data_IF_150112428479
#
_entry.id   IF_150112428479
#
_cell.length_a   1.000
_cell.length_b   1.000
_cell.length_c   1.000
_cell.angle_alpha   90.00
_cell.angle_beta   90.00
_cell.angle_gamma   90.00
#
_symmetry.space_group_name_H-M   'P 1'
#
loop_
_entity.id
_entity.type
_entity.pdbx_description
1 polymer ?
#
# COMPACT_ATOMS: atom_id res chain seq x y z
N UNK A 1 10.37 9.78 -1.63
CA UNK A 1 8.85 10.28 -1.76
C UNK A 1 8.84 12.10 -2.29
N UNK A 2 7.59 12.44 -2.58
CA UNK A 2 7.19 13.72 -3.02
C UNK A 2 6.16 14.37 -2.10
N UNK A 3 5.95 15.15 -1.74
CA UNK A 3 4.95 16.23 -1.02
C UNK A 3 4.48 17.04 -2.03
N UNK A 4 3.04 17.05 -2.31
CA UNK A 4 2.04 18.06 -3.13
C UNK A 4 1.71 18.87 -2.04
N UNK A 5 1.66 20.16 -2.24
CA UNK A 5 1.06 21.11 -1.60
C UNK A 5 0.23 21.62 -2.71
N UNK A 6 -1.17 22.18 -1.56
CA UNK A 6 -2.44 22.69 -2.50
C UNK A 6 -2.73 23.04 -1.68
N UNK A 7 -4.27 23.94 -2.21
CA UNK A 7 -5.40 24.55 -1.52
C UNK A 7 -6.86 24.45 -1.50
N UNK A 8 -7.57 23.82 -0.60
CA UNK A 8 -9.09 23.78 -0.93
C UNK A 8 -10.15 24.57 0.06
N UNK A 9 -11.16 25.46 -0.28
CA UNK A 9 -12.04 25.49 0.64
C UNK A 9 -12.65 24.66 1.10
N UNK A 10 -12.54 24.75 2.21
CA UNK A 10 -13.62 23.87 3.59
C UNK A 10 -14.40 24.91 3.71
N UNK A 11 -15.80 24.01 4.12
CA UNK A 11 -16.69 24.26 4.98
C UNK A 11 -16.49 24.73 6.17
N UNK A 12 -16.44 25.67 6.89
CA UNK A 12 -15.66 25.56 8.44
C UNK A 12 -16.93 25.72 9.44
N UNK A 13 -18.34 26.56 8.82
CA UNK A 13 -19.27 26.97 9.88
C UNK A 13 -20.42 26.90 8.57
N UNK A 14 -21.36 26.64 9.00
CA UNK A 14 -23.09 26.95 8.98
C UNK A 14 -24.17 27.37 9.48
N UNK A 15 -24.25 28.75 9.28
CA UNK A 15 -25.41 29.24 9.89
C UNK A 15 -26.75 29.18 9.15
N UNK A 16 -27.39 29.01 10.12
CA UNK A 16 -29.02 28.94 9.94
C UNK A 16 -29.42 30.21 10.42
N UNK A 17 -30.30 30.68 9.30
CA UNK A 17 -30.95 32.55 9.23
C UNK A 17 -32.25 32.32 10.17
N UNK A 18 -32.41 33.40 10.81
CA UNK A 18 -34.02 33.45 10.91
C UNK A 18 -35.26 33.27 10.38
N UNK A 19 -34.80 33.72 9.05
CA UNK A 19 -35.54 33.45 7.50
C UNK A 19 -36.11 31.80 7.34
N UNK A 20 -34.94 30.78 7.93
CA UNK A 20 -34.60 29.66 7.67
C UNK A 20 -33.79 29.29 6.08
N UNK A 21 -33.07 30.48 5.65
CA UNK A 21 -32.12 30.44 4.99
C UNK A 21 -30.43 29.74 5.91
N UNK A 22 -29.90 28.92 4.98
CA UNK A 22 -28.54 28.82 5.41
C UNK A 22 -27.50 28.87 4.63
N UNK A 23 -26.53 29.08 5.32
CA UNK A 23 -24.87 30.32 4.90
C UNK A 23 -24.15 29.32 5.29
N UNK A 24 -23.06 29.27 4.40
CA UNK A 24 -22.22 28.33 4.75
C UNK A 24 -20.52 29.02 4.57
N UNK A 25 -20.19 29.39 5.43
CA UNK A 25 -18.44 30.18 5.34
C UNK A 25 -17.58 28.95 5.42
N UNK A 26 -16.76 29.43 4.02
CA UNK A 26 -15.86 28.65 4.35
C UNK A 26 -15.09 29.29 3.86
N UNK A 27 -13.76 28.19 4.15
CA UNK A 27 -12.37 29.08 4.80
C UNK A 27 -11.61 27.90 3.11
N UNK A 28 -10.29 29.12 2.80
CA UNK A 28 -9.33 28.87 1.71
C UNK A 28 -8.30 28.36 3.02
N UNK A 29 -7.87 26.49 2.80
CA UNK A 29 -6.94 25.63 3.92
C UNK A 29 -5.85 25.60 2.99
N UNK A 30 -4.61 25.19 3.23
CA UNK A 30 -3.13 24.51 3.17
C UNK A 30 -3.58 22.91 3.23
N UNK A 31 -3.30 22.24 2.28
CA UNK A 31 -3.17 20.68 2.37
C UNK A 31 -1.72 20.44 1.62
N UNK A 32 -1.54 19.16 1.89
CA UNK A 32 -0.42 18.45 1.57
C UNK A 32 -0.83 17.13 1.39
N UNK A 33 -0.36 16.63 0.02
CA UNK A 33 -0.39 15.01 -0.01
C UNK A 33 0.94 14.33 -0.45
N UNK A 34 1.16 12.74 -0.01
CA UNK A 34 2.36 12.84 -0.23
C UNK A 34 2.20 11.40 -0.53
N UNK A 35 3.14 11.40 -2.16
CA UNK A 35 3.21 9.53 -3.10
C UNK A 35 4.28 9.54 -3.24
N UNK A 36 4.62 8.22 -3.65
CA UNK A 36 5.95 7.74 -4.61
C UNK A 36 6.49 8.43 -5.68
N UNK A 37 7.45 8.52 -5.86
CA UNK A 37 8.08 9.10 -7.51
C UNK A 37 7.33 8.47 -8.38
N UNK A 38 7.06 7.32 -8.68
CA UNK A 38 6.31 6.58 -9.82
C UNK A 38 4.71 6.91 -9.53
N UNK A 39 4.51 7.80 -8.48
CA UNK A 39 2.61 8.05 -8.57
C UNK A 39 2.84 9.47 -8.78
N UNK A 40 3.64 10.71 -8.83
CA UNK A 40 4.13 12.46 -8.78
C UNK A 40 3.16 12.78 -10.00
N UNK A 41 3.29 12.58 -11.24
CA UNK A 41 2.88 12.89 -12.17
C UNK A 41 1.12 12.55 -12.19
N UNK A 42 0.79 11.31 -11.94
CA UNK A 42 -0.74 11.03 -11.30
C UNK A 42 -1.23 11.88 -10.39
N UNK A 43 -0.71 12.00 -9.65
CA UNK A 43 -1.33 12.94 -8.57
C UNK A 43 -1.20 14.31 -8.27
N UNK A 44 -0.37 14.63 -8.80
CA UNK A 44 -0.10 16.29 -9.35
C UNK A 44 -0.98 16.55 -10.12
N UNK A 45 -1.46 16.16 -10.88
CA UNK A 45 -1.71 16.42 -12.37
C UNK A 45 -3.61 16.81 -11.74
N UNK A 46 -3.83 15.36 -11.28
CA UNK A 46 -5.54 14.97 -10.18
C UNK A 46 -5.64 16.15 -9.45
N UNK A 47 -4.60 16.26 -8.22
CA UNK A 47 -4.66 17.50 -7.67
C UNK A 47 -4.78 18.94 -8.35
N UNK A 48 -4.13 19.37 -9.02
CA UNK A 48 -4.26 20.45 -9.87
C UNK A 48 -5.29 20.63 -10.62
N UNK A 49 -6.16 19.36 -11.44
CA UNK A 49 -7.15 19.67 -11.83
C UNK A 49 -8.43 19.82 -10.96
N UNK A 50 -8.20 19.47 -9.80
CA UNK A 50 -9.51 19.52 -8.90
C UNK A 50 -9.59 20.25 -8.04
N UNK A 51 -8.30 21.40 -7.58
CA UNK A 51 -7.96 22.29 -6.62
C UNK A 51 -7.05 23.57 -7.50
N UNK A 52 -6.38 23.16 -8.14
CA UNK A 52 -5.64 24.30 -8.89
C UNK A 52 -6.17 25.63 -9.38
N UNK A 53 -7.82 26.11 -8.94
CA UNK A 53 -8.63 27.35 -8.95
C UNK A 53 -8.37 27.47 -7.61
N UNK A 54 -8.09 27.01 -6.73
CA UNK A 54 -7.71 27.55 -5.17
C UNK A 54 -6.83 28.24 -4.84
N UNK A 55 -5.29 27.91 -5.35
CA UNK A 55 -4.38 28.20 -4.89
C UNK A 55 -3.24 27.60 -6.31
N UNK A 56 -2.26 27.67 -6.05
CA UNK A 56 -0.74 27.15 -6.62
C UNK A 56 -0.67 25.54 -5.98
N UNK A 57 -0.39 24.94 -7.26
CA UNK A 57 -0.06 23.39 -6.56
C UNK A 57 1.15 23.42 -6.41
N UNK A 58 2.27 22.83 -6.04
CA UNK A 58 3.70 23.19 -6.09
C UNK A 58 3.89 21.33 -5.66
N UNK A 59 5.09 20.84 -5.59
CA UNK A 59 5.49 19.72 -5.09
C UNK A 59 7.11 19.72 -4.78
N UNK A 60 7.74 19.09 -3.61
CA UNK A 60 8.90 19.04 -3.05
C UNK A 60 9.42 17.78 -3.26
N UNK A 61 10.74 17.17 -3.23
CA UNK A 61 11.18 15.38 -2.95
C UNK A 61 11.20 15.96 -1.80
N UNK A 62 10.75 14.64 -0.76
CA UNK A 62 11.04 14.74 0.47
C UNK A 62 11.61 13.12 0.77
N UNK A 63 12.15 13.12 1.88
CA UNK A 63 13.01 11.65 2.22
C UNK A 63 11.71 10.65 2.37
N UNK A 64 12.20 9.74 2.36
CA UNK A 64 10.87 8.34 3.00
C UNK A 64 11.31 8.04 3.71
N UNK A 65 10.63 7.86 4.96
CA UNK A 65 10.62 7.05 6.33
C UNK A 65 9.29 6.21 6.21
N UNK A 66 10.55 4.60 5.43
CA UNK A 66 9.17 3.44 5.86
C UNK A 66 8.38 3.80 7.49
N UNK A 67 6.77 3.15 7.14
CA UNK A 67 6.30 3.24 8.54
C UNK A 67 6.56 2.03 9.21
N UNK A 68 5.83 1.76 10.55
CA UNK A 68 6.32 1.01 11.62
C UNK A 68 5.36 -0.60 10.96
N UNK A 69 4.45 0.04 10.09
CA UNK A 69 3.50 -1.01 9.36
C UNK A 69 4.48 -1.45 8.46
N UNK A 70 5.01 -0.50 7.69
CA UNK A 70 5.50 -1.64 6.10
C UNK A 70 7.04 -2.38 6.64
N UNK A 71 7.89 -1.75 7.39
CA UNK A 71 9.13 -2.55 8.27
C UNK A 71 8.22 -4.02 8.85
N UNK A 72 7.22 -3.86 9.48
CA UNK A 72 6.55 -5.22 9.83
C UNK A 72 6.23 -6.18 8.55
N UNK A 73 5.55 -5.72 7.89
CA UNK A 73 5.22 -6.25 6.41
C UNK A 73 6.41 -6.79 6.06
N UNK A 74 7.38 -6.12 5.48
CA UNK A 74 8.92 -6.74 5.17
C UNK A 74 8.89 -7.72 5.82
N UNK A 75 9.05 -7.62 7.03
CA UNK A 75 10.06 -8.61 8.36
C UNK A 75 8.40 -10.05 7.76
N UNK A 76 7.81 -10.14 7.74
CA UNK A 76 6.35 -11.09 7.56
C UNK A 76 6.68 -11.46 6.37
N UNK A 77 6.93 -10.87 5.61
CA UNK A 77 7.10 -11.31 3.91
C UNK A 77 8.24 -12.63 3.56
N UNK A 78 9.06 -11.84 4.50
CA UNK A 78 11.30 -12.67 4.54
C UNK A 78 10.50 -13.62 5.11
N UNK A 79 9.82 -13.65 6.69
CA UNK A 79 9.62 -15.19 7.20
C UNK A 79 8.72 -16.10 6.50
N UNK A 80 7.74 -15.87 5.92
CA UNK A 80 6.71 -16.13 4.74
C UNK A 80 7.84 -17.03 3.86
N UNK A 81 8.48 -16.19 2.96
CA UNK A 81 9.32 -17.12 2.57
C UNK A 81 10.63 -17.80 2.78
N UNK A 82 11.02 -17.70 4.37
CA UNK A 82 11.91 -18.70 4.69
C UNK A 82 10.45 -20.17 5.32
N UNK A 83 9.90 -19.45 5.66
CA UNK A 83 9.04 -20.88 6.16
C UNK A 83 8.56 -21.84 4.80
N UNK A 84 8.41 -20.99 3.54
CA UNK A 84 8.14 -21.81 2.43
C UNK A 84 9.07 -23.02 2.28
N UNK A 85 10.80 -22.50 2.08
CA UNK A 85 11.62 -23.03 1.71
C UNK A 85 11.59 -23.87 2.58
N UNK A 86 11.71 -23.73 3.90
CA UNK A 86 11.63 -25.01 4.97
C UNK A 86 10.96 -25.98 4.66
N UNK A 87 9.40 -25.65 4.40
CA UNK A 87 8.02 -26.73 4.04
C UNK A 87 8.87 -27.41 3.21
N UNK A 88 9.33 -26.94 1.96
CA UNK A 88 9.64 -27.62 0.47
C UNK A 88 10.41 -28.50 0.98
N UNK A 89 11.48 -27.89 1.96
CA UNK A 89 12.84 -29.30 2.07
C UNK A 89 12.55 -30.59 2.93
N UNK A 90 11.55 -30.26 3.93
CA UNK A 90 10.60 -31.12 4.73
C UNK A 90 9.79 -32.26 3.75
N UNK A 91 9.04 -31.68 2.87
CA UNK A 91 8.31 -32.28 1.87
C UNK A 91 9.44 -33.12 0.79
N UNK A 92 10.70 -32.46 0.66
CA UNK A 92 11.00 -33.37 -0.48
C UNK A 92 11.87 -34.20 0.35
N UNK A 93 12.14 -34.24 1.91
CA UNK A 93 12.70 -35.34 2.11
C UNK A 93 11.82 -36.61 3.08
N UNK A 94 10.48 -36.30 3.07
CA UNK A 94 9.38 -36.97 3.44
C UNK A 94 9.24 -38.01 1.65
N UNK A 95 8.75 -37.42 1.12
CA UNK A 95 8.85 -38.01 -0.77
C UNK A 95 10.42 -39.05 -0.78
N UNK A 96 11.50 -38.70 -0.89
CA UNK A 96 12.37 -39.45 -0.78
C UNK A 96 12.55 -40.50 -0.15
N UNK A 97 12.41 -40.53 1.32
CA UNK A 97 12.04 -41.41 2.54
C UNK A 97 11.71 -42.58 2.12
N UNK A 98 9.69 -41.84 1.47
CA UNK A 98 8.95 -42.86 1.21
C UNK A 98 9.14 -43.48 -0.06
N UNK A 99 9.75 -42.39 -1.07
CA UNK A 99 10.05 -43.56 -2.27
C UNK A 99 11.18 -44.79 -2.10
N UNK A 100 12.18 -44.48 -1.17
CA UNK A 100 13.15 -45.43 -0.78
C UNK A 100 12.55 -46.46 -0.07
N UNK A 101 11.31 -46.54 1.04
CA UNK A 101 10.79 -47.29 1.44
C UNK A 101 10.09 -48.45 0.59
N UNK A 102 9.35 -47.86 -0.58
CA UNK A 102 8.86 -48.71 -1.61
C UNK A 102 9.99 -49.04 -2.51
N UNK A 103 11.02 -48.98 -3.26
CA UNK A 103 12.09 -49.85 -3.34
C UNK A 103 12.58 -50.89 -2.42
N UNK A 104 12.76 -50.27 -1.55
CA UNK A 104 13.21 -51.55 -0.63
C UNK A 104 12.31 -52.78 0.10
N UNK A 105 10.87 -52.47 0.01
CA UNK A 105 9.89 -53.46 0.20
C UNK A 105 9.39 -53.64 -0.88
N UNK A 106 9.99 -53.80 -2.13
CA UNK A 106 9.92 -54.72 -3.70
C UNK A 106 8.49 -53.87 -4.47
N UNK A 107 7.81 -52.12 -3.55
CA UNK A 107 7.03 -52.40 -4.58
C UNK A 107 6.77 -52.26 -6.15
N UNK A 108 7.45 -52.83 -7.06
CA UNK A 108 7.93 -52.67 -7.91
C UNK A 108 8.10 -54.06 -8.93
N UNK A 109 7.71 -55.15 -7.92
CA UNK A 109 7.12 -56.11 -8.93
C UNK A 109 5.56 -56.57 -9.46
N UNK A 110 6.04 -56.94 -10.64
CA UNK A 110 4.85 -57.26 -11.47
C UNK A 110 3.81 -55.57 -12.10
N UNK A 111 4.41 -55.52 -13.08
CA UNK A 111 3.87 -55.29 -14.68
C UNK A 111 4.46 -55.80 -15.56
N UNK A 112 4.05 -57.24 -15.78
CA UNK A 112 4.24 -57.97 -17.06
C UNK A 112 2.39 -57.85 -17.33
#
# INVERSE_FOLDING_TARGET
MYKIRYFILEVVNIIENEDGTVETVTELREHYYECRDAELEQWYNYIKETYGDYGEVTYEWSEYEPTAEELEKEELTAEIKTLKEQLLEVQNYVINKEYNNLLENGGMKDVI
#
